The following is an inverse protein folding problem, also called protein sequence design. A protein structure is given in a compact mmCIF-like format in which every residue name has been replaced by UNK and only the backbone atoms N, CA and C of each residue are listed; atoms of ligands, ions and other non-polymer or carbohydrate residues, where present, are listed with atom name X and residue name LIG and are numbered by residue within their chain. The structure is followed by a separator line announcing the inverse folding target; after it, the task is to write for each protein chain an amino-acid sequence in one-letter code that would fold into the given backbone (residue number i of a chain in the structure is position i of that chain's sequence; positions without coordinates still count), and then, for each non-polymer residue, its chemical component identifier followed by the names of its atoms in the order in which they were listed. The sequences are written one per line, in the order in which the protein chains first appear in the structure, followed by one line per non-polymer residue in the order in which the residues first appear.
data_IF_704556960520
#
_entry.id   IF_704556960520
#
_cell.length_a   1.000
_cell.length_b   1.000
_cell.length_c   1.000
_cell.angle_alpha   90.00
_cell.angle_beta   90.00
_cell.angle_gamma   90.00
#
_symmetry.space_group_name_H-M   'P 1'
#
loop_
_entity.id
_entity.type
_entity.pdbx_description
1 polymer ?
#
# COMPACT_ATOMS: atom_id res chain seq x y z
N UNK A 1 -22.18 -8.74 14.90
CA UNK A 1 -20.60 -8.73 14.25
C UNK A 1 -20.27 -7.81 15.44
N UNK A 2 -19.43 -8.19 15.98
CA UNK A 2 -18.44 -7.99 16.86
C UNK A 2 -17.78 -6.65 16.83
N UNK A 3 -17.29 -4.97 16.56
CA UNK A 3 -16.00 -4.51 15.54
C UNK A 3 -15.64 -3.65 17.20
N UNK A 4 -14.53 -3.62 16.76
CA UNK A 4 -13.48 -2.61 18.00
C UNK A 4 -12.49 -2.19 17.29
N UNK A 5 -11.51 -1.06 18.03
CA UNK A 5 -10.31 -0.64 17.22
C UNK A 5 -9.65 -1.52 17.36
N UNK A 6 -8.97 -2.48 17.60
CA UNK A 6 -8.47 -3.78 17.40
C UNK A 6 -8.93 -4.77 16.49
N UNK A 7 -10.27 -5.78 16.49
CA UNK A 7 -10.75 -6.16 15.09
C UNK A 7 -12.25 -5.58 14.60
N UNK A 8 -11.73 -5.10 13.20
CA UNK A 8 -12.60 -4.36 12.75
C UNK A 8 -12.67 -4.85 11.14
N UNK A 9 -12.31 -6.40 10.95
CA UNK A 9 -11.95 -6.67 9.39
C UNK A 9 -13.66 -7.60 9.57
N UNK A 10 -14.22 -7.04 8.22
CA UNK A 10 -15.32 -7.70 7.27
C UNK A 10 -14.99 -8.82 6.19
N UNK A 11 -15.75 -9.96 6.19
CA UNK A 11 -15.21 -10.62 5.14
C UNK A 11 -15.79 -10.22 3.58
N UNK A 12 -14.79 -10.43 2.46
CA UNK A 12 -15.21 -10.18 1.18
C UNK A 12 -15.74 -11.53 0.82
N UNK A 13 -16.29 -11.33 -0.74
CA UNK A 13 -17.20 -12.97 -0.99
C UNK A 13 -15.86 -13.72 -2.02
N UNK A 14 -14.91 -13.28 -1.85
CA UNK A 14 -13.54 -14.62 -2.34
C UNK A 14 -12.65 -14.83 -1.04
N UNK A 15 -12.99 -15.15 0.44
CA UNK A 15 -12.49 -15.69 1.57
C UNK A 15 -11.71 -14.50 1.90
N UNK A 16 -11.02 -13.57 1.01
CA UNK A 16 -10.21 -12.33 2.25
C UNK A 16 -11.22 -11.59 3.17
N UNK A 17 -10.46 -10.30 4.00
CA UNK A 17 -11.38 -9.66 4.89
C UNK A 17 -10.10 -8.39 4.71
N UNK A 18 -11.40 -7.67 5.19
CA UNK A 18 -11.12 -6.21 4.82
C UNK A 18 -11.17 -5.10 6.27
N UNK A 19 -9.95 -4.16 6.39
CA UNK A 19 -10.83 -3.24 7.76
C UNK A 19 -11.98 -2.65 7.27
N UNK A 20 -12.96 -2.75 8.40
CA UNK A 20 -14.07 -1.78 7.72
C UNK A 20 -13.52 -0.08 7.60
N UNK A 21 -12.99 0.22 8.41
CA UNK A 21 -12.66 1.80 8.29
C UNK A 21 -11.35 2.04 7.21
N UNK A 22 -11.39 2.80 6.20
CA UNK A 22 -9.84 3.23 5.87
C UNK A 22 -9.76 4.96 5.82
N UNK A 23 -7.93 4.97 5.62
CA UNK A 23 -7.89 6.21 5.55
C UNK A 23 -7.68 6.59 3.89
N UNK A 24 -8.51 7.66 3.54
CA UNK A 24 -8.11 8.00 1.74
C UNK A 24 -6.90 8.82 1.57
N UNK A 25 -6.16 8.20 0.80
CA UNK A 25 -4.76 9.18 0.57
C UNK A 25 -4.93 10.53 -0.32
N UNK A 26 -6.58 10.71 -0.98
CA UNK A 26 -6.42 11.94 -1.80
C UNK A 26 -6.07 13.25 -1.18
N UNK A 27 -5.16 14.15 -1.92
CA UNK A 27 -4.62 15.74 -0.95
C UNK A 27 -4.93 16.46 -2.73
N UNK A 28 -5.65 17.90 -2.21
CA UNK A 28 -5.48 18.73 -3.30
C UNK A 28 -4.03 19.16 -3.39
N UNK A 29 -3.48 18.87 -4.77
CA UNK A 29 -1.81 19.52 -4.95
C UNK A 29 -1.48 20.94 -4.28
N UNK A 30 -2.85 22.09 -4.71
CA UNK A 30 -2.34 23.43 -4.48
C UNK A 30 -2.45 23.54 -3.32
N UNK A 31 -3.27 22.96 -2.30
CA UNK A 31 -3.31 23.38 -0.84
C UNK A 31 -2.54 22.14 0.18
N UNK A 32 -1.84 21.61 -0.32
CA UNK A 32 -1.45 20.77 0.30
C UNK A 32 0.27 20.66 0.52
N UNK A 33 0.61 20.70 1.77
CA UNK A 33 2.40 20.87 1.73
C UNK A 33 3.23 19.40 1.14
N UNK A 34 4.28 19.33 0.28
CA UNK A 34 4.92 17.73 0.10
C UNK A 34 4.60 17.18 1.26
N UNK A 35 5.06 15.78 1.61
CA UNK A 35 4.72 14.76 2.57
C UNK A 35 4.00 15.14 3.56
N UNK A 36 2.54 15.56 3.32
CA UNK A 36 1.48 15.21 4.40
C UNK A 36 0.73 14.18 4.22
N UNK A 37 0.90 13.65 2.78
CA UNK A 37 0.61 12.12 2.81
C UNK A 37 1.13 11.22 3.75
N UNK A 38 2.79 11.32 3.39
CA UNK A 38 3.26 10.47 4.02
C UNK A 38 3.04 10.51 6.09
N UNK A 39 2.63 11.83 6.54
CA UNK A 39 2.88 12.25 7.95
C UNK A 39 1.37 11.51 8.35
N UNK A 40 0.50 12.24 7.26
CA UNK A 40 -0.89 11.12 7.44
C UNK A 40 -1.19 9.75 7.63
N UNK A 41 -0.62 8.61 6.85
CA UNK A 41 -0.19 7.45 6.77
C UNK A 41 0.33 7.24 8.12
N UNK A 42 1.34 7.44 8.34
CA UNK A 42 1.97 6.74 9.47
C UNK A 42 1.11 7.34 10.76
N UNK A 43 1.02 8.46 10.80
CA UNK A 43 -0.40 8.80 11.98
C UNK A 43 -1.35 7.84 11.92
N UNK A 44 -1.85 7.48 11.57
CA UNK A 44 -2.93 6.62 11.03
C UNK A 44 -2.53 5.38 11.57
N UNK A 45 -1.66 4.67 10.83
CA UNK A 45 -0.98 3.34 11.24
C UNK A 45 -0.81 3.35 12.72
N UNK A 46 -0.36 4.52 13.72
CA UNK A 46 -0.06 4.31 14.84
C UNK A 46 -1.19 4.61 15.54
N UNK A 47 -2.71 5.66 15.34
CA UNK A 47 -3.72 5.32 15.74
C UNK A 47 -4.83 4.01 16.12
N UNK A 48 -4.30 3.09 14.95
CA UNK A 48 -5.01 1.79 14.36
C UNK A 48 -5.42 1.80 13.30
N UNK A 49 -5.74 2.47 12.35
CA UNK A 49 -5.59 1.77 11.14
C UNK A 49 -4.84 0.78 10.41
N UNK A 50 -5.95 0.24 9.70
CA UNK A 50 -5.08 -1.24 9.10
C UNK A 50 -5.51 -1.03 7.32
N UNK A 51 -6.41 -0.25 6.91
CA UNK A 51 -6.56 -0.28 5.64
C UNK A 51 -6.09 1.10 5.33
N UNK A 52 -5.68 1.36 3.69
CA UNK A 52 -5.41 2.55 3.50
C UNK A 52 -5.51 2.64 2.14
N UNK A 53 -6.31 3.79 1.66
CA UNK A 53 -7.18 3.75 0.11
C UNK A 53 -6.21 4.40 -0.77
N UNK A 54 -5.79 4.39 -1.61
CA UNK A 54 -4.60 5.44 -2.82
C UNK A 54 -5.39 5.35 -3.95
N UNK A 55 -5.20 5.88 -4.61
CA UNK A 55 -4.79 5.82 -6.28
C UNK A 55 -3.50 6.50 -7.23
N UNK A 56 -3.22 6.21 -8.55
CA UNK A 56 -2.58 5.97 -9.33
C UNK A 56 -2.43 7.82 -9.53
N UNK A 57 -3.42 8.77 -9.87
CA UNK A 57 -4.27 10.03 -9.93
C UNK A 57 -3.65 10.90 -9.28
N UNK A 58 -3.37 10.44 -7.62
CA UNK A 58 -3.02 11.09 -6.25
C UNK A 58 -1.91 11.20 -6.95
N UNK A 59 -1.33 10.77 -7.96
CA UNK A 59 0.68 11.17 -7.81
C UNK A 59 1.19 11.35 -5.93
N UNK A 60 0.83 10.39 -5.15
CA UNK A 60 1.63 10.40 -3.82
C UNK A 60 1.58 8.62 -3.19
N UNK A 61 1.33 8.18 -4.05
CA UNK A 61 1.10 6.76 -3.68
C UNK A 61 2.81 6.34 -3.21
N UNK A 62 3.93 7.02 -3.78
CA UNK A 62 4.87 7.04 -2.87
C UNK A 62 5.67 7.02 -1.85
N UNK A 63 4.57 8.29 -1.49
CA UNK A 63 4.68 8.82 -0.13
C UNK A 63 3.80 7.62 1.03
N UNK A 64 2.56 6.65 0.51
CA UNK A 64 2.49 5.94 0.98
C UNK A 64 3.34 4.56 1.18
N UNK A 65 3.83 4.37 0.34
CA UNK A 65 4.55 2.86 0.08
C UNK A 65 5.50 3.38 1.36
N UNK A 66 6.31 4.70 1.38
CA UNK A 66 7.07 4.67 2.04
C UNK A 66 6.94 5.25 3.47
N UNK A 67 5.61 5.52 3.87
CA UNK A 67 5.24 5.50 5.41
C UNK A 67 5.11 4.28 5.84
N UNK A 68 4.23 3.15 5.03
CA UNK A 68 4.38 1.80 5.61
C UNK A 68 5.26 0.84 5.44
N UNK A 69 6.52 0.95 5.06
CA UNK A 69 7.50 0.82 4.49
C UNK A 69 8.18 1.15 6.11
N UNK A 70 8.19 2.28 6.71
CA UNK A 70 8.75 2.77 7.51
C UNK A 70 7.75 2.10 8.93
N UNK A 71 7.11 2.27 9.16
CA UNK A 71 6.27 1.71 10.05
C UNK A 71 6.62 0.03 10.32
N UNK A 72 6.48 -0.37 9.14
CA UNK A 72 7.28 -2.05 9.02
C UNK A 72 8.33 -2.06 9.94
N UNK A 73 9.04 -1.28 9.16
CA UNK A 73 10.93 -1.36 9.75
C UNK A 73 10.40 -0.96 11.22
N UNK A 74 9.94 0.12 11.78
CA UNK A 74 10.13 0.60 13.17
C UNK A 74 9.36 -0.43 13.77
N UNK A 75 8.47 -1.31 13.45
CA UNK A 75 7.74 -2.87 14.09
C UNK A 75 6.83 -2.87 14.75
N UNK A 76 6.17 -1.52 13.98
CA UNK A 76 4.20 -1.25 14.61
C UNK A 76 3.31 -2.41 14.08
N UNK A 77 3.86 -2.18 12.79
CA UNK A 77 2.75 -3.51 12.18
C UNK A 77 3.39 -4.47 11.28
N UNK A 78 2.88 -5.66 10.88
CA UNK A 78 3.32 -6.08 9.69
C UNK A 78 2.69 -6.31 8.57
N UNK A 79 3.20 -6.83 7.65
CA UNK A 79 2.63 -6.28 5.87
C UNK A 79 1.29 -6.57 5.94
N UNK A 80 0.82 -8.07 6.46
CA UNK A 80 -0.04 -8.89 6.37
C UNK A 80 -0.96 -7.94 7.19
N UNK A 81 -0.82 -6.99 7.89
CA UNK A 81 -2.20 -6.73 8.65
C UNK A 81 -2.61 -5.11 8.04
N UNK A 82 -1.68 -4.57 7.04
CA UNK A 82 -2.06 -3.74 6.09
C UNK A 82 -3.02 -4.41 4.75
N UNK A 83 -4.09 -3.55 4.66
CA UNK A 83 -4.82 -3.89 3.17
C UNK A 83 -4.50 -2.25 3.52
N UNK A 84 -4.11 -2.41 1.44
CA UNK A 84 -4.02 -1.22 0.40
C UNK A 84 -4.58 -1.80 -0.84
N UNK A 85 -5.72 -0.18 -1.14
CA UNK A 85 -6.51 -0.53 -1.96
C UNK A 85 -5.98 0.45 -3.06
N UNK A 86 -5.62 0.28 -3.81
CA UNK A 86 -4.73 1.01 -5.55
C UNK A 86 -5.99 1.04 -6.19
N UNK A 87 -6.22 2.25 -6.89
CA UNK A 87 -6.96 2.55 -8.14
C UNK A 87 -5.97 2.70 -9.20
N UNK A 88 -6.28 2.19 -10.19
CA UNK A 88 -5.35 2.43 -11.60
C UNK A 88 -6.03 3.45 -12.89
N UNK A 89 -5.21 4.07 -13.20
CA UNK A 89 -5.82 5.00 -14.62
C UNK A 89 -6.27 3.92 -15.43
N UNK A 90 -7.22 3.90 -16.28
CA UNK A 90 -8.30 3.72 -17.13
C UNK A 90 -7.53 3.95 -18.62
N UNK A 91 -6.51 4.92 -18.91
CA UNK A 91 -5.56 5.36 -19.93
C UNK A 91 -4.19 4.84 -19.99
N UNK A 92 -3.42 4.34 -18.70
CA UNK A 92 -2.35 3.43 -18.13
C UNK A 92 -2.74 2.29 -18.55
N UNK A 93 -3.92 1.79 -18.07
CA UNK A 93 -4.40 0.39 -18.61
C UNK A 93 -4.56 -0.50 -19.44
N UNK A 94 -4.11 1.00 -20.49
CA UNK A 94 -4.56 0.40 -22.08
C UNK A 94 -3.73 -0.96 -22.57
N UNK A 95 -2.88 -1.33 -21.94
CA UNK A 95 -1.74 -2.10 -22.36
C UNK A 95 -1.83 -3.62 -22.29
N UNK A 96 -2.14 -4.05 -20.85
CA UNK A 96 -2.28 -5.16 -20.31
C UNK A 96 -2.64 -5.43 -19.56
N UNK A 97 -4.26 -6.06 -19.34
CA UNK A 97 -4.80 -6.21 -18.14
C UNK A 97 -4.88 -5.70 -16.76
N UNK A 98 -5.77 -5.07 -15.97
CA UNK A 98 -5.53 -4.49 -14.88
C UNK A 98 -6.15 -5.36 -14.09
N UNK A 99 -5.74 -6.43 -13.27
CA UNK A 99 -6.39 -7.06 -11.99
C UNK A 99 -6.43 -6.02 -11.04
N UNK A 100 -7.06 -5.95 -10.29
CA UNK A 100 -7.53 -5.04 -9.19
C UNK A 100 -6.87 -5.62 -8.38
N UNK A 101 -5.46 -5.19 -8.22
CA UNK A 101 -4.66 -5.20 -7.18
C UNK A 101 -4.81 -5.51 -5.71
N UNK A 102 -5.70 -6.19 -5.34
CA UNK A 102 -5.81 -5.83 -3.70
C UNK A 102 -5.08 -7.02 -3.21
N UNK A 103 -3.65 -6.61 -2.68
CA UNK A 103 -2.70 -6.93 -2.50
C UNK A 103 -3.04 -7.80 -0.84
N UNK A 104 -3.75 -8.77 -0.85
CA UNK A 104 -3.79 -9.53 0.37
C UNK A 104 -3.18 -11.03 0.04
N UNK A 105 -2.45 -11.27 0.68
CA UNK A 105 -1.80 -11.99 1.28
C UNK A 105 -0.29 -12.32 0.04
N UNK A 106 1.25 -12.27 0.57
CA UNK A 106 2.75 -12.57 0.15
C UNK A 106 2.95 -11.88 -0.48
N UNK A 107 2.32 -11.41 -1.95
CA UNK A 107 2.94 -10.40 -2.75
C UNK A 107 3.76 -9.23 -2.70
N UNK A 108 5.14 -9.33 -3.53
CA UNK A 108 5.49 -8.20 -3.00
C UNK A 108 4.89 -7.02 -4.01
N UNK A 109 4.36 -5.92 -3.37
CA UNK A 109 3.90 -4.36 -3.67
C UNK A 109 5.02 -3.68 -4.79
N UNK A 110 5.11 -4.20 -6.10
CA UNK A 110 5.83 -3.07 -7.13
C UNK A 110 4.74 -2.97 -8.32
N UNK A 111 4.38 -1.15 -8.36
CA UNK A 111 3.78 -1.18 -9.15
C UNK A 111 4.54 0.17 -10.03
N UNK A 112 5.84 -0.01 -10.34
CA UNK A 112 6.70 1.21 -11.24
C UNK A 112 6.36 0.97 -12.86
N UNK A 113 6.60 2.23 -13.55
CA UNK A 113 6.66 1.69 -14.70
C UNK A 113 7.93 1.21 -14.75
N UNK A 114 7.93 0.19 -15.85
CA UNK A 114 9.07 -0.68 -16.41
C UNK A 114 10.41 0.35 -16.47
N UNK A 115 10.56 1.58 -16.89
CA UNK A 115 12.19 2.18 -16.37
C UNK A 115 12.35 2.23 -15.70
N UNK A 116 11.84 2.54 -14.24
CA UNK A 116 12.35 2.75 -12.46
C UNK A 116 12.30 1.14 -11.99
N UNK A 117 11.51 0.12 -12.73
CA UNK A 117 11.91 -1.30 -12.22
C UNK A 117 13.34 -1.50 -12.31
N UNK A 118 13.68 -1.62 -13.57
CA UNK A 118 14.69 -2.03 -14.23
C UNK A 118 16.29 -1.28 -13.45
N UNK A 119 16.37 -0.19 -13.06
CA UNK A 119 17.04 0.25 -11.96
C UNK A 119 17.12 -0.13 -10.35
N UNK A 120 16.11 -0.90 -9.99
CA UNK A 120 15.99 -1.65 -9.19
C UNK A 120 16.16 -3.07 -9.14
N UNK A 121 16.14 -3.98 -10.41
CA UNK A 121 16.82 -4.79 -10.50
C UNK A 121 18.36 -5.30 -10.53
N UNK A 122 18.74 -4.14 -10.93
CA UNK A 122 20.35 -4.12 -11.10
C UNK A 122 21.27 -3.86 -9.62
N UNK A 123 20.43 -3.11 -8.62
CA UNK A 123 21.06 -2.77 -7.45
C UNK A 123 21.21 -3.84 -6.04
N UNK A 124 20.16 -5.13 -7.03
CA UNK A 124 19.56 -6.44 -6.20
C UNK A 124 20.68 -7.31 -6.37
N UNK A 125 21.58 -7.34 -7.70
CA UNK A 125 22.43 -8.50 -8.46
C UNK A 125 23.52 -8.83 -6.97
N UNK A 126 24.14 -7.99 -5.89
CA UNK A 126 24.79 -8.23 -4.82
C UNK A 126 23.93 -8.28 -3.37
N UNK A 127 23.70 -9.85 -3.15
CA UNK A 127 23.31 -9.93 -1.80
C UNK A 127 22.06 -11.21 -1.83
N UNK A 128 22.81 -12.33 -2.50
CA UNK A 128 22.22 -13.78 -1.44
C UNK A 128 20.89 -14.17 -1.63
N UNK A 129 20.69 -14.86 -2.55
CA UNK A 129 20.36 -16.49 -2.48
C UNK A 129 20.53 -16.75 -0.98
N UNK A 130 19.54 -17.21 -0.12
CA UNK A 130 19.11 -18.00 0.85
C UNK A 130 17.69 -18.56 1.11
N UNK A 131 17.57 -19.28 0.08
CA UNK A 131 15.84 -20.16 0.37
C UNK A 131 16.38 -21.13 1.25
N UNK A 132 15.37 -21.57 2.14
CA UNK A 132 14.93 -22.46 3.16
C UNK A 132 15.25 -21.85 4.73
N UNK A 133 14.01 -22.52 5.71
CA UNK A 133 13.18 -23.50 5.62
C UNK A 133 11.83 -23.25 5.31
#
# INVERSE_FOLDING_TARGET
MNLTATSHRVPLNDGNSIPIIGLGTYLDPQTTSQETCLTAVKMAIDVGYRHIDGAYLYKNEHEVGQAIRDKITEGKVNRKDIFYCGKGDRVAAGTHAVHLLCAGGGGKVALLPLPVAWEWLTSSVLMGVVRQP
#
